data_IF_937855067210
#
_entry.id   IF_937855067210
#
_cell.length_a   1.000
_cell.length_b   1.000
_cell.length_c   1.000
_cell.angle_alpha   90.00
_cell.angle_beta   90.00
_cell.angle_gamma   90.00
#
_symmetry.space_group_name_H-M   'P 1'
#
loop_
_entity.id
_entity.type
_entity.pdbx_description
1 polymer ?
#
# COMPACT_ATOMS: atom_id res chain seq x y z
N UNK A 1 -38.47 11.58 -2.04
CA UNK A 1 -39.06 12.73 -1.34
C UNK A 1 -40.05 12.61 -0.27
N UNK A 2 -39.65 13.14 0.56
CA UNK A 2 -40.58 12.97 1.90
C UNK A 2 -42.36 13.57 1.41
N UNK A 3 -42.88 13.35 0.83
CA UNK A 3 -44.49 13.83 0.93
C UNK A 3 -45.59 13.95 1.85
N UNK A 4 -45.77 13.08 2.47
CA UNK A 4 -46.42 13.26 4.05
C UNK A 4 -45.90 13.84 5.32
N UNK A 5 -46.69 14.58 6.22
CA UNK A 5 -46.30 15.24 7.21
C UNK A 5 -45.67 14.36 8.25
N UNK A 6 -45.89 13.14 8.12
CA UNK A 6 -45.98 11.73 9.02
C UNK A 6 -45.02 12.02 10.30
N UNK A 7 -45.60 12.30 11.67
CA UNK A 7 -45.02 12.00 13.01
C UNK A 7 -44.63 10.88 13.74
N UNK A 8 -43.86 10.89 14.20
CA UNK A 8 -42.88 9.43 14.45
C UNK A 8 -43.52 8.65 15.53
N UNK A 9 -44.03 7.69 15.61
CA UNK A 9 -44.50 7.19 17.02
C UNK A 9 -43.35 7.21 18.48
N UNK A 10 -41.99 7.75 18.20
CA UNK A 10 -41.07 7.92 19.69
C UNK A 10 -41.85 9.02 20.31
N UNK A 11 -41.27 8.81 21.38
CA UNK A 11 -41.52 9.63 22.89
C UNK A 11 -41.58 10.74 22.49
N UNK A 12 -40.46 11.48 21.54
CA UNK A 12 -40.11 12.67 21.20
C UNK A 12 -40.76 13.33 20.25
N UNK A 13 -41.64 12.80 19.78
CA UNK A 13 -42.47 12.96 18.58
C UNK A 13 -42.14 13.68 17.18
N UNK A 14 -40.55 13.45 17.27
CA UNK A 14 -39.77 14.01 15.69
C UNK A 14 -40.48 13.44 14.70
N UNK A 15 -40.44 14.27 13.42
CA UNK A 15 -41.16 14.12 12.50
C UNK A 15 -40.22 13.13 11.38
N UNK A 16 -41.28 12.48 11.10
CA UNK A 16 -39.95 11.13 10.04
C UNK A 16 -39.40 11.66 9.32
N UNK A 17 -39.41 12.41 8.44
CA UNK A 17 -38.22 13.32 7.74
C UNK A 17 -37.22 13.92 8.60
N UNK A 18 -37.27 14.15 9.58
CA UNK A 18 -35.65 14.26 10.60
C UNK A 18 -35.27 13.22 11.18
N UNK A 19 -36.28 12.21 11.18
CA UNK A 19 -35.37 10.75 11.51
C UNK A 19 -34.78 10.43 10.73
N UNK A 20 -35.53 9.97 9.11
CA UNK A 20 -34.88 9.55 7.71
C UNK A 20 -33.61 10.50 7.66
N UNK A 21 -33.52 11.66 7.66
CA UNK A 21 -32.58 12.70 7.39
C UNK A 21 -31.42 12.55 8.24
N UNK A 22 -31.11 12.23 9.76
CA UNK A 22 -30.42 12.19 10.90
C UNK A 22 -29.95 11.15 10.68
N UNK A 23 -30.63 9.35 10.18
CA UNK A 23 -30.48 8.36 9.67
C UNK A 23 -29.28 8.19 8.67
N UNK A 24 -29.13 9.20 7.75
CA UNK A 24 -28.50 8.96 6.49
C UNK A 24 -27.34 10.03 6.04
N UNK A 25 -27.54 11.17 7.03
CA UNK A 25 -26.56 12.55 6.56
C UNK A 25 -25.37 12.23 6.95
N UNK A 26 -25.14 10.97 8.06
CA UNK A 26 -23.80 10.53 8.62
C UNK A 26 -22.45 9.49 7.62
N UNK A 27 -23.36 9.33 6.25
CA UNK A 27 -22.80 8.62 5.78
C UNK A 27 -21.51 9.51 5.13
N UNK A 28 -21.19 10.35 4.35
CA UNK A 28 -20.26 11.06 4.18
C UNK A 28 -18.71 11.07 5.40
N UNK A 29 -19.40 11.86 6.24
CA UNK A 29 -18.61 12.07 7.64
C UNK A 29 -17.82 10.77 7.94
N UNK A 30 -18.74 9.51 8.35
CA UNK A 30 -18.62 8.49 8.40
C UNK A 30 -17.44 7.90 7.56
N UNK A 31 -17.18 8.01 6.20
CA UNK A 31 -16.08 7.92 5.26
C UNK A 31 -15.32 8.56 5.37
N UNK A 32 -15.02 9.86 5.56
CA UNK A 32 -14.26 10.69 6.07
C UNK A 32 -13.03 10.58 7.01
N UNK A 33 -14.20 10.26 8.03
CA UNK A 33 -13.32 9.52 9.39
C UNK A 33 -12.64 8.03 9.02
N UNK A 34 -13.23 7.06 8.37
CA UNK A 34 -13.06 6.22 7.68
C UNK A 34 -11.56 6.43 6.85
N UNK A 35 -11.74 7.34 6.19
CA UNK A 35 -10.62 7.58 5.18
C UNK A 35 -9.33 8.04 5.90
N UNK A 36 -9.39 9.17 6.63
CA UNK A 36 -8.62 9.83 7.62
C UNK A 36 -7.70 8.56 8.77
N UNK A 37 -8.39 6.97 8.77
CA UNK A 37 -7.68 6.41 9.60
C UNK A 37 -6.91 5.64 9.22
N UNK A 38 -7.00 5.67 7.75
CA UNK A 38 -6.00 4.64 7.18
C UNK A 38 -5.47 5.68 5.74
N UNK A 39 -4.85 6.58 6.12
CA UNK A 39 -4.53 7.57 5.00
C UNK A 39 -3.41 7.37 3.97
N UNK A 40 -2.96 7.44 3.03
CA UNK A 40 -1.67 7.99 2.87
C UNK A 40 -1.01 8.91 2.40
N UNK A 41 -2.09 9.98 2.55
CA UNK A 41 -1.22 11.51 2.32
C UNK A 41 0.14 11.82 3.30
N UNK A 42 0.50 12.61 2.68
CA UNK A 42 1.57 13.01 3.34
C UNK A 42 1.58 14.69 2.89
N UNK A 43 2.63 15.46 4.32
CA UNK A 43 2.32 17.22 3.85
C UNK A 43 3.58 16.72 2.58
N UNK A 44 2.04 18.11 2.03
CA UNK A 44 3.18 18.40 0.24
C UNK A 44 2.48 19.66 0.30
N UNK A 45 3.13 20.56 -0.55
CA UNK A 45 2.66 22.36 -1.05
C UNK A 45 2.17 22.18 -2.61
N UNK A 46 1.93 20.98 -2.82
CA UNK A 46 1.26 20.57 -4.39
C UNK A 46 0.30 20.68 -4.59
N UNK A 47 -0.94 20.96 -4.69
CA UNK A 47 -2.36 20.74 -4.56
C UNK A 47 -2.75 19.44 -5.47
N UNK A 48 -2.35 18.99 -6.57
CA UNK A 48 -2.64 18.36 -7.47
C UNK A 48 -2.58 16.91 -6.62
N UNK A 49 -0.96 16.97 -5.88
CA UNK A 49 -0.72 15.47 -5.20
C UNK A 49 -1.63 15.24 -3.98
N UNK A 50 -2.24 16.52 -3.44
CA UNK A 50 -3.34 15.88 -2.11
C UNK A 50 -4.47 15.44 -2.81
N UNK A 51 -4.72 16.40 -4.40
CA UNK A 51 -6.24 15.51 -4.57
C UNK A 51 -5.66 13.61 -5.15
N UNK A 52 -4.66 13.80 -5.49
CA UNK A 52 -4.14 12.61 -5.46
C UNK A 52 -4.36 11.23 -4.41
N UNK A 53 -3.73 11.94 -3.11
CA UNK A 53 -3.87 11.05 -2.09
C UNK A 53 -5.59 10.52 -1.69
N UNK A 54 -6.22 12.10 -2.22
CA UNK A 54 -7.59 11.97 -1.97
C UNK A 54 -8.52 10.61 -2.84
N UNK A 55 -8.00 10.50 -4.18
CA UNK A 55 -8.39 9.76 -5.15
C UNK A 55 -7.68 8.35 -4.60
N UNK A 56 -6.46 7.62 -4.20
CA UNK A 56 -5.82 6.69 -3.61
C UNK A 56 -6.47 6.33 -2.68
N UNK A 57 -6.93 7.10 -1.79
CA UNK A 57 -8.00 6.65 -0.15
C UNK A 57 -9.10 6.33 -0.33
N UNK A 58 -9.76 7.25 -1.37
CA UNK A 58 -11.49 6.81 -1.47
C UNK A 58 -11.28 5.64 -2.85
N UNK A 59 -10.66 5.39 -3.62
CA UNK A 59 -10.67 4.18 -4.46
C UNK A 59 -10.26 2.70 -3.32
N UNK A 60 -9.35 2.49 -2.96
CA UNK A 60 -9.03 1.53 -1.88
C UNK A 60 -10.29 1.63 -0.99
N UNK A 61 -10.64 2.26 -0.35
CA UNK A 61 -11.96 2.26 0.71
C UNK A 61 -13.26 1.26 -0.17
N UNK A 62 -13.57 1.87 -1.54
CA UNK A 62 -14.59 1.44 -2.52
C UNK A 62 -14.46 -0.23 -3.30
N UNK A 63 -13.24 -0.51 -2.98
CA UNK A 63 -12.53 -1.54 -3.39
C UNK A 63 -12.45 -2.54 -2.89
N UNK A 64 -12.28 -2.38 -1.08
CA UNK A 64 -12.53 -2.94 -0.15
C UNK A 64 -14.17 -3.33 0.47
N UNK A 65 -14.83 -2.33 -0.02
CA UNK A 65 -16.45 -2.40 0.16
C UNK A 65 -16.47 -3.37 -1.07
N UNK A 66 -16.74 -3.44 -2.30
CA UNK A 66 -16.94 -4.28 -3.25
C UNK A 66 -16.05 -5.71 -2.81
N UNK A 67 -15.06 -5.90 -2.70
CA UNK A 67 -14.42 -6.78 -1.91
C UNK A 67 -14.72 -7.70 -1.20
N UNK A 68 -15.90 -7.03 -0.12
CA UNK A 68 -16.05 -8.01 1.04
C UNK A 68 -17.70 -8.48 0.31
N UNK A 69 -18.55 -7.88 0.06
CA UNK A 69 -19.79 -7.77 -0.82
C UNK A 69 -19.99 -8.82 -1.77
N UNK A 70 -18.78 -9.29 -2.41
CA UNK A 70 -18.06 -10.00 -3.52
C UNK A 70 -17.58 -11.65 -2.55
N UNK A 71 -16.74 -11.57 -1.58
CA UNK A 71 -16.12 -12.68 -0.66
C UNK A 71 -16.79 -12.51 0.48
N UNK A 72 -18.18 -12.68 1.09
CA UNK A 72 -18.71 -12.57 2.15
C UNK A 72 -17.90 -13.74 3.35
N UNK A 73 -17.58 -14.75 3.32
CA UNK A 73 -16.66 -15.33 4.05
C UNK A 73 -15.21 -14.83 4.46
N UNK A 74 -14.37 -14.01 3.40
CA UNK A 74 -13.34 -13.57 3.65
C UNK A 74 -12.78 -13.00 4.95
N UNK A 75 -11.96 -13.74 5.92
CA UNK A 75 -11.75 -13.02 6.93
C UNK A 75 -12.86 -12.94 8.11
N UNK A 76 -13.97 -13.39 7.71
CA UNK A 76 -15.12 -13.23 8.38
C UNK A 76 -15.15 -13.05 10.14
N UNK A 77 -13.96 -13.70 10.62
CA UNK A 77 -13.49 -13.74 12.29
C UNK A 77 -12.95 -12.70 12.92
N UNK A 78 -12.27 -11.53 11.73
CA UNK A 78 -11.25 -10.67 12.09
C UNK A 78 -11.77 -9.79 11.82
N UNK A 79 -11.86 -8.86 13.16
CA UNK A 79 -12.31 -7.21 13.25
C UNK A 79 -11.80 -6.04 12.85
N UNK A 80 -10.51 -6.41 11.76
CA UNK A 80 -9.62 -5.77 10.99
C UNK A 80 -9.11 -5.78 9.83
N UNK A 81 -10.70 -6.49 9.70
CA UNK A 81 -10.42 -6.81 7.82
C UNK A 81 -10.13 -5.93 7.14
N UNK A 82 -10.37 -4.55 7.42
CA UNK A 82 -10.01 -3.25 6.75
C UNK A 82 -8.44 -2.42 6.76
N UNK A 83 -7.88 -2.78 8.00
CA UNK A 83 -6.47 -3.01 7.74
C UNK A 83 -5.74 -4.23 6.84
N UNK A 84 -5.92 -5.15 7.48
CA UNK A 84 -5.50 -6.59 6.26
C UNK A 84 -5.70 -6.08 5.08
N UNK A 85 -6.97 -5.40 4.35
CA UNK A 85 -7.42 -5.92 3.13
C UNK A 85 -5.80 -4.60 2.52
N UNK A 86 -5.80 -3.24 2.91
CA UNK A 86 -4.92 -2.30 2.81
C UNK A 86 -3.86 -3.16 2.54
N UNK A 87 -3.33 -3.96 3.66
CA UNK A 87 -1.95 -4.31 3.44
C UNK A 87 -1.91 -5.17 2.23
N UNK A 88 -2.61 -6.21 1.85
CA UNK A 88 -2.68 -7.28 1.25
C UNK A 88 -2.62 -6.56 -0.33
N UNK A 89 -3.49 -5.57 -0.53
CA UNK A 89 -3.64 -4.58 -1.75
C UNK A 89 -2.63 -4.13 -2.19
N UNK A 90 -1.69 -3.41 -1.23
CA UNK A 90 -0.43 -2.65 -1.08
C UNK A 90 0.92 -3.60 -1.15
N UNK A 91 0.87 -4.91 -0.99
CA UNK A 91 1.71 -6.11 -1.23
C UNK A 91 1.74 -6.16 -3.17
N UNK A 92 0.32 -6.49 -3.08
CA UNK A 92 -0.19 -6.82 -4.60
C UNK A 92 0.36 -6.09 -5.33
N UNK A 93 -0.06 -4.73 -5.10
CA UNK A 93 0.22 -3.65 -5.77
C UNK A 93 2.09 -3.47 -6.22
N UNK A 94 2.74 -3.95 -5.35
CA UNK A 94 4.05 -3.44 -5.37
C UNK A 94 4.80 -4.83 -5.78
N UNK A 95 4.49 -6.05 -5.48
CA UNK A 95 5.35 -7.55 -5.37
C UNK A 95 6.09 -6.81 -7.32
N UNK A 96 4.99 -7.08 -8.05
CA UNK A 96 5.45 -6.89 -9.49
C UNK A 96 7.02 -6.55 -9.99
N UNK A 97 6.73 -5.19 -8.92
CA UNK A 97 7.69 -3.68 -9.14
C UNK A 97 9.04 -4.51 -8.33
N UNK A 98 8.82 -4.74 -7.80
CA UNK A 98 9.64 -5.40 -6.60
C UNK A 98 10.39 -6.62 -7.06
N UNK A 99 9.79 -7.41 -7.65
CA UNK A 99 10.70 -8.52 -8.62
C UNK A 99 11.24 -8.71 -10.17
N UNK A 100 10.67 -7.26 -10.48
CA UNK A 100 11.79 -6.48 -11.38
C UNK A 100 12.33 -5.66 -11.29
N UNK A 101 13.02 -5.05 -9.90
CA UNK A 101 13.78 -4.54 -9.33
C UNK A 101 15.75 -5.08 -9.67
N UNK A 102 16.22 -4.65 -10.94
CA UNK A 102 17.55 -5.00 -11.15
C UNK A 102 18.48 -3.91 -10.09
N UNK A 103 18.28 -2.96 -9.40
CA UNK A 103 18.77 -2.40 -8.12
C UNK A 103 18.36 -2.18 -7.15
N UNK A 104 19.14 -3.01 -6.44
CA UNK A 104 19.07 -3.68 -4.61
C UNK A 104 19.25 -1.88 -3.89
N UNK A 105 18.07 -2.36 -2.94
CA UNK A 105 18.31 -1.14 -1.86
C UNK A 105 20.12 -1.39 -1.27
N UNK A 106 20.46 -0.38 -0.87
CA UNK A 106 22.14 0.03 0.02
C UNK A 106 21.75 -0.19 1.15
N UNK A 107 20.29 -0.39 1.71
CA UNK A 107 19.97 -1.22 3.04
C UNK A 107 19.73 -1.91 2.98
N UNK A 108 20.51 -3.28 3.84
CA UNK A 108 20.55 -4.44 4.37
C UNK A 108 18.86 -5.01 5.05
N UNK A 109 18.15 -4.26 5.65
CA UNK A 109 17.05 -4.76 5.83
C UNK A 109 16.22 -4.74 4.42
N UNK A 110 15.82 -4.00 3.53
CA UNK A 110 15.28 -3.68 2.07
C UNK A 110 15.82 -4.53 1.29
N UNK A 111 17.05 -4.61 1.00
CA UNK A 111 17.78 -5.68 0.32
C UNK A 111 17.38 -7.00 0.73
N UNK A 112 17.27 -7.35 2.15
CA UNK A 112 16.65 -8.56 1.90
C UNK A 112 15.33 -8.75 2.13
N UNK A 113 14.55 -7.90 1.74
CA UNK A 113 13.32 -7.85 1.28
C UNK A 113 13.08 -8.02 -0.28
N UNK A 114 13.50 -7.73 -0.73
CA UNK A 114 13.66 -7.49 -2.74
C UNK A 114 14.04 -9.25 -2.40
N UNK A 115 15.74 -9.58 -2.19
CA UNK A 115 15.51 -11.26 -2.41
C UNK A 115 14.97 -12.02 -1.96
N UNK A 116 14.38 -11.51 -0.76
CA UNK A 116 13.49 -12.69 -0.27
C UNK A 116 11.85 -12.56 -1.49
N UNK A 117 11.67 -11.92 -1.49
CA UNK A 117 10.58 -11.72 -2.72
C UNK A 117 10.80 -12.00 -4.04
N UNK A 118 12.26 -11.73 -5.03
CA UNK A 118 12.48 -12.46 -6.14
C UNK A 118 13.03 -14.00 -5.83
N UNK A 119 13.09 -14.81 -4.41
CA UNK A 119 13.65 -15.74 -4.85
C UNK A 119 12.43 -17.17 -4.35
N UNK A 120 10.96 -16.07 -4.22
CA UNK A 120 9.90 -16.65 -4.34
C UNK A 120 9.12 -16.78 -5.36
N UNK A 121 9.80 -16.70 -6.56
CA UNK A 121 9.25 -16.72 -8.06
C UNK A 121 9.72 -17.65 -8.55
N UNK A 122 8.60 -18.91 -8.74
CA UNK A 122 9.58 -20.13 -9.40
C UNK A 122 9.66 -20.24 -10.82
N UNK A 123 9.51 -18.61 -11.66
CA UNK A 123 9.28 -18.80 -13.20
C UNK A 123 10.71 -18.26 -13.44
N UNK A 124 12.05 -18.05 -12.47
CA UNK A 124 13.44 -17.53 -12.30
C UNK A 124 13.98 -18.96 -11.74
N UNK A 125 14.03 -19.87 -12.80
CA UNK A 125 15.11 -21.08 -12.41
C UNK A 125 16.69 -20.55 -12.23
N UNK A 126 17.69 -21.17 -11.56
CA UNK A 126 18.44 -20.67 -11.12
C UNK A 126 18.96 -20.04 -12.54
N UNK A 127 19.19 -18.46 -12.50
CA UNK A 127 19.90 -17.40 -13.65
C UNK A 127 21.88 -18.16 -13.36
N UNK A 128 22.13 -18.83 -13.59
CA UNK A 128 23.24 -18.75 -13.71
C UNK A 128 23.97 -17.67 -14.48
N UNK A 129 23.82 -16.71 -14.35
CA UNK A 129 24.65 -14.80 -14.46
C UNK A 129 26.14 -15.39 -14.34
N UNK A 130 26.99 -15.89 -15.13
CA UNK A 130 28.45 -15.63 -14.96
C UNK A 130 28.65 -13.97 -14.20
N UNK A 131 28.38 -13.59 -12.82
CA UNK A 131 29.16 -12.63 -12.11
C UNK A 131 30.69 -11.92 -13.02
N UNK A 132 30.35 -11.18 -14.10
CA UNK A 132 31.50 -10.41 -14.54
C UNK A 132 31.95 -9.75 -12.99
N UNK A 133 33.94 -10.44 -13.13
CA UNK A 133 34.41 -9.96 -11.90
C UNK A 133 34.01 -8.61 -11.59
N UNK A 134 33.26 -8.15 -10.42
CA UNK A 134 33.38 -6.43 -10.40
C UNK A 134 34.63 -5.93 -9.66
N UNK A 135 34.97 -5.07 -10.42
CA UNK A 135 36.92 -4.43 -10.31
C UNK A 135 36.42 -3.72 -8.94
N UNK A 136 37.45 -4.03 -7.79
CA UNK A 136 37.63 -3.98 -6.75
C UNK A 136 38.61 -3.06 -6.59
N UNK A 137 38.44 -2.39 -5.15
CA UNK A 137 39.67 -1.37 -4.76
C UNK A 137 40.61 -1.89 -4.03
N UNK A 138 41.69 -1.81 -4.41
CA UNK A 138 42.63 -2.05 -4.08
C UNK A 138 42.88 -2.15 -2.51
N UNK A 139 43.35 -3.17 -1.99
CA UNK A 139 43.46 -3.16 -0.94
C UNK A 139 44.81 -2.57 0.54
N UNK A 140 46.04 -2.71 -0.41
CA UNK A 140 47.08 -1.83 -0.08
C UNK A 140 47.10 -0.07 -0.23
N UNK A 141 45.88 0.39 -1.18
CA UNK A 141 46.20 1.97 -1.74
C UNK A 141 45.56 2.75 -0.66
N UNK A 142 45.84 3.31 0.18
CA UNK A 142 45.01 4.55 0.65
C UNK A 142 43.21 5.11 0.16
N UNK A 143 42.49 4.72 0.65
CA UNK A 143 41.04 4.94 0.21
C UNK A 143 40.52 6.09 -0.49
N UNK A 144 41.66 7.15 -0.49
CA UNK A 144 41.71 8.39 -1.11
C UNK A 144 41.92 8.28 -2.38
N UNK A 145 42.35 7.24 -3.07
CA UNK A 145 43.27 7.34 -4.29
C UNK A 145 42.18 6.66 -5.19
N UNK A 146 41.55 5.90 -4.67
CA UNK A 146 40.07 5.36 -5.45
C UNK A 146 40.44 3.97 -6.69
N UNK A 147 42.23 3.92 -6.07
CA UNK A 147 43.07 2.51 -7.02
C UNK A 147 42.36 1.65 -6.92
N UNK A 148 41.69 0.96 -8.52
CA UNK A 148 41.29 -0.04 -8.41
C UNK A 148 41.88 -1.42 -8.66
N UNK A 149 42.10 -2.58 -8.48
CA UNK A 149 42.84 -3.94 -8.41
C UNK A 149 42.78 -4.27 -10.35
N UNK A 150 43.67 -4.39 -11.14
CA UNK A 150 44.22 -4.83 -12.17
C UNK A 150 45.08 -5.63 -12.28
N UNK A 151 44.66 -7.01 -11.67
CA UNK A 151 45.10 -8.24 -11.44
C UNK A 151 45.29 -9.24 -13.08
N UNK A 152 45.76 -9.21 -13.85
CA UNK A 152 46.27 -10.12 -14.73
C UNK A 152 47.41 -11.04 -14.26
N UNK A 153 47.05 -12.36 -13.43
CA UNK A 153 48.05 -13.43 -14.32
C UNK A 153 49.73 -13.46 -12.68
N UNK A 154 49.42 -14.39 -12.03
CA UNK A 154 50.53 -15.19 -12.13
C UNK A 154 52.14 -14.86 -11.02
N UNK A 155 52.34 -14.86 -9.55
CA UNK A 155 53.04 -16.10 -8.84
C UNK A 155 52.47 -16.98 -8.00
#
# INVERSE_FOLDING_TARGET
MHNSKEISNRVDKKPKMILDYNSTKGAVDTLDQLIATYTCRTKTNRWPVTVFYNVVDTTAYNDFVLWIENNPNWKKNLLQKRRIFLEELGKLLVTPYIEGRKRLPRNEPAMAIVRKIQAADPAKGPSSSKQASKRTRCKFCPSKCDNITHHTGSL
#
